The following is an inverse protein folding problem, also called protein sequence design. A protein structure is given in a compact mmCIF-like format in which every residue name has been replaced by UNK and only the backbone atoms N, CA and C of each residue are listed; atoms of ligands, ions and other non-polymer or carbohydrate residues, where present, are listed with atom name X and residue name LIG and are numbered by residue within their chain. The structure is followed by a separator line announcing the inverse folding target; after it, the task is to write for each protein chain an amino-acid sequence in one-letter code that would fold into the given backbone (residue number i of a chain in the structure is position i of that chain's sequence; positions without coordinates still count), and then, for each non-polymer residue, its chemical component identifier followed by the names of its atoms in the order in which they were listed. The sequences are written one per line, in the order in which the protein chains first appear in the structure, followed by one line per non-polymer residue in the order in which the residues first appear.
data_IF_420356766622
#
_entry.id   IF_420356766622
#
_cell.length_a   1.000
_cell.length_b   1.000
_cell.length_c   1.000
_cell.angle_alpha   90.00
_cell.angle_beta   90.00
_cell.angle_gamma   90.00
#
_symmetry.space_group_name_H-M   'P 1'
#
loop_
_entity.id
_entity.type
_entity.pdbx_description
1 polymer ?
#
# COMPACT_ATOMS: atom_id res chain seq x y z
N UNK A 1 -16.06 14.53 -7.11
CA UNK A 1 -16.58 13.23 -6.66
C UNK A 1 -15.23 12.96 -6.02
N UNK A 2 -15.37 12.71 -4.83
CA UNK A 2 -13.81 11.97 -4.30
C UNK A 2 -14.46 10.93 -3.47
N UNK A 3 -13.56 9.97 -4.03
CA UNK A 3 -13.53 8.14 -3.14
C UNK A 3 -13.04 8.35 -1.89
N UNK A 4 -13.47 7.49 -0.95
CA UNK A 4 -12.99 7.31 0.10
C UNK A 4 -11.66 5.80 0.38
N UNK A 5 -11.43 6.15 1.39
CA UNK A 5 -9.80 5.50 1.09
C UNK A 5 -9.92 4.86 2.67
N UNK A 6 -10.30 3.76 2.79
CA UNK A 6 -10.22 2.45 3.95
C UNK A 6 -8.70 2.03 3.77
N UNK A 7 -8.01 1.92 5.09
CA UNK A 7 -6.46 0.90 5.16
C UNK A 7 -7.11 -0.16 5.87
N UNK A 8 -6.75 -0.82 5.06
CA UNK A 8 -7.14 -2.42 6.01
C UNK A 8 -6.21 -2.66 6.91
N UNK A 9 -7.04 -3.31 8.19
CA UNK A 9 -5.97 -4.02 9.26
C UNK A 9 -4.83 -4.62 9.24
N UNK A 10 -4.58 -5.49 7.68
CA UNK A 10 -3.29 -5.65 7.44
C UNK A 10 -2.59 -5.23 6.83
N UNK A 11 -2.70 -4.04 5.63
CA UNK A 11 -1.96 -2.62 5.60
C UNK A 11 -1.49 -1.56 6.44
N UNK A 12 -2.20 -1.69 7.97
CA UNK A 12 -2.25 -0.91 8.64
C UNK A 12 -0.86 -1.89 9.69
N UNK A 13 -0.86 -3.34 10.03
CA UNK A 13 -0.22 -3.55 10.46
C UNK A 13 1.44 -3.62 9.79
N UNK A 14 1.54 -3.66 8.25
CA UNK A 14 2.65 -3.21 7.61
C UNK A 14 3.36 -1.74 7.62
N UNK A 15 2.60 -1.29 7.41
CA UNK A 15 2.97 0.30 7.92
C UNK A 15 2.96 0.32 9.39
N UNK A 16 3.17 -0.29 9.83
CA UNK A 16 3.51 0.01 11.50
C UNK A 16 4.34 -0.71 11.88
N UNK A 17 5.00 -1.90 11.04
CA UNK A 17 5.91 -2.72 11.13
C UNK A 17 7.08 -1.58 10.54
N UNK A 18 6.76 -1.26 9.32
CA UNK A 18 7.96 -0.45 9.05
C UNK A 18 8.08 0.64 9.51
N UNK A 19 7.24 1.56 9.68
CA UNK A 19 7.87 2.69 10.56
C UNK A 19 8.60 2.41 11.70
N UNK A 20 8.32 1.41 12.73
CA UNK A 20 8.50 0.65 13.93
C UNK A 20 10.32 0.53 13.51
N UNK A 21 10.64 -0.07 12.61
CA UNK A 21 11.81 -0.27 11.70
C UNK A 21 12.72 1.02 11.74
N UNK A 22 12.21 1.86 10.76
CA UNK A 22 12.78 3.31 10.62
C UNK A 22 12.89 3.88 11.71
N UNK A 23 12.06 3.68 12.98
CA UNK A 23 11.66 4.66 14.51
C UNK A 23 13.52 4.54 15.02
N UNK A 24 12.93 3.16 15.10
CA UNK A 24 14.75 2.43 15.95
C UNK A 24 16.35 3.25 15.47
N UNK A 25 16.07 3.50 14.31
CA UNK A 25 17.20 3.89 13.15
C UNK A 25 17.79 5.25 13.01
N UNK A 26 16.17 5.77 12.59
CA UNK A 26 16.41 7.31 12.35
C UNK A 26 14.94 7.86 12.64
N UNK A 27 14.48 8.41 13.24
CA UNK A 27 13.21 8.88 14.50
C UNK A 27 12.87 10.02 13.28
N UNK A 28 13.43 10.72 12.83
CA UNK A 28 12.66 12.24 11.82
C UNK A 28 12.42 11.22 10.51
N UNK A 29 13.34 10.73 10.11
CA UNK A 29 13.23 10.02 8.66
C UNK A 29 11.79 8.98 8.54
N UNK A 30 11.98 8.37 9.78
CA UNK A 30 10.38 7.58 9.73
C UNK A 30 9.09 8.27 9.91
N UNK A 31 8.92 9.66 10.51
CA UNK A 31 8.07 10.54 11.05
C UNK A 31 7.94 11.09 9.36
N UNK A 32 9.06 11.63 8.70
CA UNK A 32 8.86 12.07 6.97
C UNK A 32 7.88 10.95 6.26
N UNK A 33 8.61 9.84 6.38
CA UNK A 33 8.46 8.69 5.33
C UNK A 33 6.87 8.44 5.76
N UNK A 34 6.75 8.14 7.15
CA UNK A 34 4.88 8.30 7.12
C UNK A 34 4.09 8.84 6.67
N UNK A 35 4.67 9.98 7.13
CA UNK A 35 3.33 11.28 6.69
C UNK A 35 3.30 11.57 5.18
N UNK A 36 4.95 11.13 4.11
CA UNK A 36 4.16 11.35 2.63
C UNK A 36 3.70 10.03 2.41
N UNK A 37 3.90 8.50 3.10
CA UNK A 37 3.14 7.54 2.50
C UNK A 37 1.86 7.84 2.77
N UNK A 38 0.86 8.22 4.06
CA UNK A 38 0.24 8.97 4.20
C UNK A 38 -0.93 9.83 3.19
N UNK A 39 0.16 10.70 2.87
CA UNK A 39 -0.02 11.57 1.76
C UNK A 39 -0.59 10.64 0.66
N UNK A 40 0.37 10.33 0.31
CA UNK A 40 0.54 9.61 -0.75
C UNK A 40 -1.11 8.54 -0.98
N UNK A 41 -0.93 8.13 -0.09
CA UNK A 41 -2.47 6.87 0.22
C UNK A 41 -3.43 8.05 -0.27
N UNK A 42 -3.47 9.49 0.99
CA UNK A 42 -4.81 10.47 0.34
C UNK A 42 -5.26 10.83 -1.03
N UNK A 43 -4.02 11.01 -2.15
CA UNK A 43 -4.19 11.12 -3.28
C UNK A 43 -5.06 10.34 -4.19
N UNK A 44 -5.09 8.70 -3.83
CA UNK A 44 -6.39 7.78 -4.18
C UNK A 44 -7.89 8.42 -4.02
N UNK A 45 -7.92 9.79 -3.52
CA UNK A 45 -9.47 10.14 -3.12
C UNK A 45 -10.01 10.60 -4.22
N UNK A 46 -8.72 11.26 -4.74
CA UNK A 46 -9.04 11.93 -6.66
C UNK A 46 -9.19 11.22 -7.54
N UNK A 47 -8.35 10.52 -7.83
CA UNK A 47 -7.88 9.55 -9.03
C UNK A 47 -7.20 8.57 -8.88
N UNK A 48 -7.84 7.69 -8.02
CA UNK A 48 -7.41 6.24 -7.92
C UNK A 48 -7.03 4.96 -9.10
N UNK A 49 -8.00 5.29 -10.39
CA UNK A 49 -7.84 4.87 -11.18
C UNK A 49 -6.59 5.09 -12.42
N UNK A 50 -5.87 6.88 -11.80
CA UNK A 50 -4.97 6.94 -12.59
C UNK A 50 -3.14 5.70 -12.52
N UNK A 51 -4.09 5.24 -11.17
CA UNK A 51 -2.78 3.82 -11.02
C UNK A 51 -2.62 2.46 -12.11
N UNK A 52 -1.66 2.16 -12.32
CA UNK A 52 -1.30 0.85 -12.98
C UNK A 52 -2.04 -0.44 -12.43
N UNK A 53 -2.36 -1.39 -12.65
CA UNK A 53 -2.39 -2.43 -12.40
C UNK A 53 -1.50 -3.50 -11.94
N UNK A 54 -1.70 -4.34 -10.72
CA UNK A 54 -0.19 -4.45 -9.17
C UNK A 54 0.01 -5.66 -10.49
N UNK A 55 1.64 -6.18 -10.61
CA UNK A 55 1.34 -7.79 -10.79
C UNK A 55 0.84 -8.74 -10.30
N UNK A 56 0.62 -8.52 -8.86
CA UNK A 56 -0.30 -9.72 -8.70
C UNK A 56 -1.85 -9.60 -8.55
N UNK A 57 -2.31 -8.34 -10.00
CA UNK A 57 -3.75 -8.49 -10.12
C UNK A 57 -4.29 -10.01 -10.58
N UNK A 58 -3.39 -10.98 -11.14
CA UNK A 58 -4.09 -12.34 -11.88
C UNK A 58 -4.00 -13.17 -10.43
N UNK A 59 -3.52 -12.77 -9.13
CA UNK A 59 -3.77 -13.72 -8.33
C UNK A 59 -4.91 -13.23 -7.18
N UNK A 60 -5.30 -12.09 -7.62
CA UNK A 60 -6.86 -11.50 -6.84
C UNK A 60 -7.76 -11.70 -7.56
N UNK A 61 -9.67 -12.48 -6.93
CA UNK A 61 -10.52 -12.43 -7.72
C UNK A 61 -10.91 -11.06 -7.99
N UNK A 62 -10.38 -10.08 -7.86
CA UNK A 62 -10.34 -8.54 -8.17
C UNK A 62 -9.88 -7.75 -8.68
N UNK A 63 -9.93 -6.53 -9.46
CA UNK A 63 -9.09 -5.67 -9.85
C UNK A 63 -7.93 -5.03 -9.12
N UNK A 64 -6.50 -5.00 -8.78
CA UNK A 64 -5.84 -4.65 -8.13
C UNK A 64 -4.62 -3.69 -8.49
N UNK A 65 -4.70 -2.79 -8.27
CA UNK A 65 -4.05 -1.75 -8.92
C UNK A 65 -2.38 -1.23 -7.53
N UNK A 66 -1.97 -0.81 -8.33
CA UNK A 66 -0.25 -0.22 -7.29
C UNK A 66 -0.31 1.46 -7.38
N UNK A 67 0.04 2.01 -5.96
CA UNK A 67 0.82 3.44 -5.72
C UNK A 67 2.49 2.88 -5.53
N UNK A 68 3.16 3.30 -5.81
CA UNK A 68 4.78 3.25 -5.95
C UNK A 68 4.82 4.83 -5.07
N UNK A 69 5.23 4.65 -3.91
CA UNK A 69 5.81 5.21 -3.07
C UNK A 69 7.35 4.90 -2.50
N UNK A 70 8.34 6.54 -2.54
CA UNK A 70 9.46 6.27 -2.02
C UNK A 70 10.30 6.75 -3.23
N UNK A 71 11.87 6.22 -2.58
CA UNK A 71 13.04 6.35 -3.52
C UNK A 71 14.02 5.90 -3.51
N UNK A 72 14.88 5.48 -4.87
CA UNK A 72 16.07 4.79 -4.89
C UNK A 72 15.49 3.46 -4.64
N UNK A 73 16.24 2.61 -3.46
CA UNK A 73 16.02 1.39 -2.60
C UNK A 73 15.06 1.84 -1.67
N UNK A 74 14.19 2.41 -1.66
CA UNK A 74 13.11 2.67 -0.12
C UNK A 74 11.30 2.80 -1.06
N UNK A 75 11.64 2.43 -1.57
CA UNK A 75 10.46 2.15 -2.76
C UNK A 75 8.86 1.37 -2.08
N UNK A 76 8.20 1.48 -1.99
CA UNK A 76 7.02 0.63 -1.27
C UNK A 76 5.84 1.34 -2.17
N UNK A 77 5.08 0.05 -2.16
CA UNK A 77 4.37 -0.81 -2.97
C UNK A 77 2.56 -0.56 -1.99
N UNK A 78 1.87 0.49 -2.91
CA UNK A 78 0.79 0.36 -2.15
C UNK A 78 -0.23 -0.52 -3.06
N UNK A 79 -0.97 -1.42 -2.56
CA UNK A 79 -1.86 -2.59 -3.14
C UNK A 79 -3.29 -2.33 -2.60
N UNK A 80 -4.04 -1.95 -3.81
CA UNK A 80 -5.13 -1.81 -3.63
C UNK A 80 -6.24 -1.79 -4.67
N UNK A 81 -7.33 -1.99 -4.16
CA UNK A 81 -9.03 -2.46 -5.00
C UNK A 81 -9.29 -1.47 -4.59
N UNK A 82 -10.79 -1.20 -5.94
CA UNK A 82 -11.55 -0.16 -6.51
C UNK A 82 -12.97 -1.05 -6.21
N UNK A 83 -13.63 -0.80 -5.00
CA UNK A 83 -15.12 -1.22 -4.81
C UNK A 83 -16.06 0.13 -4.88
N UNK A 84 -17.05 0.22 -5.92
CA UNK A 84 -18.08 1.90 -5.98
C UNK A 84 -17.46 2.57 -5.84
N UNK A 85 -17.50 3.34 -4.90
CA UNK A 85 -16.63 4.90 -4.51
C UNK A 85 -15.16 4.58 -3.27
N UNK A 86 -15.24 3.18 -2.88
CA UNK A 86 -14.12 3.02 -1.74
C UNK A 86 -12.83 2.37 -2.57
N UNK A 87 -12.05 3.16 -1.93
CA UNK A 87 -10.53 2.69 -2.21
C UNK A 87 -9.84 1.54 -0.84
N UNK A 88 -9.74 0.22 -1.62
CA UNK A 88 -9.37 -0.24 0.04
C UNK A 88 -7.65 -0.78 -0.03
N UNK A 89 -7.26 -0.22 0.63
CA UNK A 89 -5.54 -0.47 0.63
C UNK A 89 -5.16 -1.80 0.94
N UNK A 90 -5.13 -2.79 0.34
CA UNK A 90 -4.73 -4.26 1.06
C UNK A 90 -3.75 -4.68 1.82
N UNK A 91 -2.84 -3.71 0.67
CA UNK A 91 -1.28 -4.38 1.33
C UNK A 91 -0.14 -2.85 1.10
N UNK A 92 0.95 -2.84 1.97
CA UNK A 92 1.83 -1.97 1.79
C UNK A 92 2.96 -2.75 2.00
N UNK A 93 4.01 -3.05 0.89
CA UNK A 93 4.93 -3.92 0.68
C UNK A 93 6.15 -3.03 0.34
N UNK A 94 6.97 -3.26 0.70
CA UNK A 94 9.06 -2.82 0.38
C UNK A 94 8.80 -3.39 -1.48
N UNK A 95 9.44 -3.19 -2.09
CA UNK A 95 9.86 -3.75 -3.45
C UNK A 95 10.86 -4.89 -3.30
N UNK A 96 11.27 -4.48 -2.65
CA UNK A 96 12.47 -5.74 -2.06
C UNK A 96 11.77 -6.86 -1.31
N UNK A 97 10.61 -7.03 -0.96
CA UNK A 97 10.08 -8.20 -0.67
C UNK A 97 9.66 -8.60 -1.77
N UNK A 98 9.61 -10.21 -2.19
CA UNK A 98 8.91 -11.01 -2.82
C UNK A 98 7.32 -10.41 -3.45
N UNK A 99 7.21 -10.42 -4.29
CA UNK A 99 5.77 -10.59 -5.03
C UNK A 99 4.70 -11.32 -3.81
N UNK A 100 3.84 -11.08 -3.89
CA UNK A 100 2.77 -12.09 -3.30
C UNK A 100 2.72 -13.55 -3.94
N UNK A 101 1.97 -14.59 -3.30
CA UNK A 101 1.53 -15.43 -4.11
C UNK A 101 -0.13 -16.21 -3.57
N UNK A 102 -0.16 -16.84 -4.33
CA UNK A 102 -2.16 -17.74 -4.07
C UNK A 102 -2.10 -17.94 -2.51
N UNK A 103 -0.44 -18.72 -1.88
CA UNK A 103 -0.99 -19.12 -0.19
C UNK A 103 -0.65 -17.60 0.65
N UNK A 104 -0.15 -16.39 0.70
CA UNK A 104 0.11 -15.54 0.91
C UNK A 104 -1.53 -14.88 0.96
N UNK A 105 -2.33 -14.89 0.24
CA UNK A 105 -3.67 -14.40 0.35
C UNK A 105 -4.84 -15.42 1.18
N UNK A 106 -4.36 -16.32 1.20
CA UNK A 106 -5.11 -17.82 2.22
C UNK A 106 -4.92 -17.66 3.70
N UNK A 107 -3.68 -17.07 4.11
CA UNK A 107 -3.25 -17.97 5.19
C UNK A 107 -3.92 -16.23 6.29
N UNK A 108 -4.57 -15.45 5.70
CA UNK A 108 -5.20 -13.94 5.97
C UNK A 108 -6.62 -13.92 5.86
N UNK A 109 -7.13 -15.07 5.86
CA UNK A 109 -8.76 -15.52 6.26
C UNK A 109 -8.84 -15.49 7.30
#
# INVERSE_FOLDING_TARGET
MTWKVEITPIAEKQIEQAYRWYRERNPEFADRWFRGLMNAIATLQEKPHRCVLAVEHDIFPEEVRQLLYGKSKNVYRVLFTIRDMMVYVLYVRHTAQAPMTVEDLEDEV
#
